data_IF_143700092367
#
_entry.id   IF_143700092367
#
_cell.length_a   1.000
_cell.length_b   1.000
_cell.length_c   1.000
_cell.angle_alpha   90.00
_cell.angle_beta   90.00
_cell.angle_gamma   90.00
#
_symmetry.space_group_name_H-M   'P 1'
#
loop_
_entity.id
_entity.type
_entity.pdbx_description
1 polymer ?
#
# COMPACT_ATOMS: atom_id res chain seq x y z
N UNK A 1 -74.01 -9.19 32.14
CA UNK A 1 -73.79 -10.09 31.28
C UNK A 1 -72.00 -10.86 31.12
N UNK A 2 -71.86 -11.91 30.97
CA UNK A 2 -70.53 -12.40 31.20
C UNK A 2 -69.62 -11.90 29.74
N UNK A 3 -68.43 -12.27 29.66
CA UNK A 3 -67.42 -11.98 28.69
C UNK A 3 -66.44 -11.28 29.11
N UNK A 4 -64.78 -11.57 28.85
CA UNK A 4 -63.62 -12.46 28.12
C UNK A 4 -62.85 -13.13 29.61
N UNK A 5 -62.57 -14.31 29.47
CA UNK A 5 -61.73 -14.99 28.90
C UNK A 5 -60.54 -14.07 28.59
N UNK A 6 -59.42 -14.68 29.13
CA UNK A 6 -57.73 -15.40 29.16
C UNK A 6 -57.15 -14.35 28.06
N UNK A 7 -56.20 -13.66 28.48
CA UNK A 7 -54.76 -13.93 27.72
C UNK A 7 -53.64 -13.23 28.34
N UNK A 8 -53.11 -14.78 28.91
CA UNK A 8 -51.70 -14.62 30.05
C UNK A 8 -50.69 -14.87 28.68
N UNK A 9 -50.26 -13.96 27.78
CA UNK A 9 -49.11 -14.06 27.05
C UNK A 9 -47.41 -13.93 27.15
N UNK A 10 -46.81 -14.89 27.48
CA UNK A 10 -45.36 -15.36 27.99
C UNK A 10 -44.28 -14.35 27.09
N UNK A 11 -44.23 -13.54 26.92
CA UNK A 11 -43.04 -13.28 26.35
C UNK A 11 -41.96 -13.56 26.47
N UNK A 12 -41.39 -14.30 25.24
CA UNK A 12 -40.27 -15.07 25.17
C UNK A 12 -39.23 -14.21 24.99
N UNK A 13 -37.54 -14.16 25.59
CA UNK A 13 -36.93 -13.41 25.43
C UNK A 13 -36.16 -14.19 24.19
N UNK A 14 -35.94 -13.99 22.45
CA UNK A 14 -35.39 -14.47 21.94
C UNK A 14 -33.91 -14.09 22.04
N UNK A 15 -32.99 -14.45 22.51
CA UNK A 15 -31.66 -14.06 22.41
C UNK A 15 -31.27 -14.50 20.97
N UNK A 16 -30.99 -13.05 20.21
CA UNK A 16 -30.33 -13.52 18.83
C UNK A 16 -29.23 -13.40 19.14
N UNK A 17 -28.35 -14.86 19.01
CA UNK A 17 -26.87 -14.47 18.89
C UNK A 17 -26.28 -14.10 17.08
N UNK A 18 -25.95 -13.12 17.40
CA UNK A 18 -25.98 -12.24 15.94
C UNK A 18 -24.16 -12.73 16.02
N UNK A 19 -23.82 -13.67 14.86
CA UNK A 19 -22.79 -14.14 14.27
C UNK A 19 -21.77 -13.08 14.00
N UNK A 20 -20.25 -12.82 14.33
CA UNK A 20 -19.43 -11.59 14.86
C UNK A 20 -18.60 -11.97 13.33
N UNK A 21 -19.04 -11.36 12.39
CA UNK A 21 -18.23 -11.39 11.05
C UNK A 21 -17.15 -10.64 11.05
N UNK A 22 -15.96 -11.57 11.32
CA UNK A 22 -14.26 -10.81 11.48
C UNK A 22 -14.36 -10.37 10.20
N UNK A 23 -14.52 -8.94 9.62
CA UNK A 23 -14.20 -8.54 8.54
C UNK A 23 -12.53 -8.26 8.28
N UNK A 24 -12.10 -9.72 7.53
CA UNK A 24 -10.50 -9.26 7.43
C UNK A 24 -10.21 -8.05 7.01
N UNK A 25 -9.02 -7.25 7.15
CA UNK A 25 -8.56 -6.10 6.40
C UNK A 25 -8.43 -6.51 4.83
N UNK A 26 -9.32 -5.72 4.21
CA UNK A 26 -9.14 -5.34 2.39
C UNK A 26 -7.73 -4.35 2.84
N UNK A 27 -6.27 -4.62 1.89
CA UNK A 27 -5.71 -4.61 1.27
C UNK A 27 -5.31 -2.96 1.84
N UNK A 28 -4.93 -2.42 2.76
CA UNK A 28 -4.90 -0.65 3.04
C UNK A 28 -3.50 -0.52 2.38
N UNK A 29 -3.64 0.93 1.84
CA UNK A 29 -2.67 1.62 1.30
C UNK A 29 -1.73 1.35 1.91
N UNK A 30 -0.51 0.89 1.73
CA UNK A 30 0.49 0.88 2.69
C UNK A 30 1.62 2.30 2.85
N UNK A 31 1.46 2.69 3.95
CA UNK A 31 1.53 4.10 4.01
C UNK A 31 2.98 4.02 5.03
N UNK A 32 4.21 4.26 4.70
CA UNK A 32 5.74 4.10 5.03
C UNK A 32 6.01 5.45 5.08
N UNK A 33 6.74 5.80 6.49
CA UNK A 33 7.23 7.28 7.07
C UNK A 33 8.73 6.87 7.68
N UNK A 34 9.55 7.87 6.96
CA UNK A 34 11.29 8.13 7.28
C UNK A 34 11.31 9.57 8.17
N UNK A 35 11.29 9.97 8.62
CA UNK A 35 11.76 11.20 9.19
C UNK A 35 10.65 12.58 9.19
N UNK A 36 11.00 13.37 7.99
CA UNK A 36 9.69 14.42 7.31
C UNK A 36 9.23 14.08 6.29
N UNK A 37 9.63 12.54 5.88
CA UNK A 37 8.92 11.87 4.25
C UNK A 37 7.84 11.13 5.12
N UNK A 38 6.67 11.26 4.50
CA UNK A 38 5.92 9.68 3.96
C UNK A 38 5.65 9.48 2.77
N UNK A 39 5.01 7.83 2.45
CA UNK A 39 4.80 7.66 0.89
C UNK A 39 3.82 6.65 0.93
N UNK A 40 2.64 7.15 0.26
CA UNK A 40 1.94 5.78 -0.37
C UNK A 40 1.98 4.87 -0.97
N UNK A 41 2.18 3.89 -1.28
CA UNK A 41 2.45 2.91 -1.62
C UNK A 41 1.40 2.44 -2.60
N UNK A 42 1.45 2.31 -3.71
CA UNK A 42 0.53 1.55 -4.73
C UNK A 42 0.98 0.56 -5.85
N UNK A 43 0.57 -0.89 -6.20
CA UNK A 43 1.03 -1.54 -7.66
C UNK A 43 0.02 -2.48 -7.71
N UNK A 44 0.14 -2.12 -9.25
CA UNK A 44 -1.33 -2.91 -10.06
C UNK A 44 -1.43 -4.04 -10.39
N UNK A 45 -1.67 -5.11 -10.17
CA UNK A 45 -3.35 -4.90 -10.20
C UNK A 45 -3.47 -4.78 -8.32
N UNK A 46 -4.16 -3.98 -8.11
CA UNK A 46 -4.82 -4.22 -6.52
C UNK A 46 -3.73 -4.51 -5.41
N UNK A 47 -2.49 -4.46 -5.60
CA UNK A 47 -1.17 -5.36 -4.78
C UNK A 47 -1.31 -6.45 -4.86
N UNK A 48 -1.56 -6.97 -6.40
CA UNK A 48 -1.60 -8.03 -6.38
C UNK A 48 -0.85 -8.48 -7.28
N UNK A 49 0.51 -8.12 -7.80
CA UNK A 49 1.01 -8.67 -9.24
C UNK A 49 1.48 -9.78 -9.80
N UNK A 50 1.61 -10.38 -10.71
CA UNK A 50 1.80 -11.25 -11.61
C UNK A 50 2.98 -11.86 -11.97
N UNK A 51 3.76 -12.60 -12.17
CA UNK A 51 4.79 -13.07 -12.57
C UNK A 51 5.01 -12.84 -13.92
N UNK A 52 5.68 -12.09 -14.35
CA UNK A 52 5.95 -11.63 -15.88
C UNK A 52 4.93 -10.66 -16.68
N UNK A 53 3.99 -10.55 -15.68
CA UNK A 53 3.23 -9.27 -16.29
C UNK A 53 3.67 -7.84 -15.91
N UNK A 54 3.99 -7.03 -16.28
CA UNK A 54 4.62 -5.61 -16.03
C UNK A 54 3.24 -4.63 -15.47
N UNK A 55 3.59 -4.83 -14.02
CA UNK A 55 2.68 -4.20 -12.79
C UNK A 55 3.22 -2.56 -12.71
N UNK A 56 2.30 -1.45 -12.82
CA UNK A 56 2.40 -0.17 -12.78
C UNK A 56 3.04 -0.29 -11.21
N UNK A 57 3.55 0.63 -10.63
CA UNK A 57 3.98 0.66 -9.55
C UNK A 57 4.03 2.18 -9.17
N UNK A 58 3.67 3.04 -7.82
CA UNK A 58 3.67 4.20 -7.90
C UNK A 58 3.81 4.78 -6.04
N UNK A 59 4.24 5.83 -6.00
CA UNK A 59 4.68 6.47 -4.43
C UNK A 59 4.40 7.36 -4.73
N UNK A 60 3.61 7.93 -3.80
CA UNK A 60 2.73 9.43 -3.40
C UNK A 60 3.47 9.82 -2.21
N UNK A 61 4.62 10.42 -2.42
CA UNK A 61 5.29 11.02 -1.68
C UNK A 61 5.01 12.29 -1.03
N UNK A 62 5.38 12.25 -0.24
CA UNK A 62 4.52 13.59 0.98
C UNK A 62 5.61 14.05 1.99
N UNK A 63 5.50 15.51 2.09
CA UNK A 63 6.36 15.92 3.45
C UNK A 63 5.27 16.03 4.59
N UNK A 64 5.56 16.21 5.73
CA UNK A 64 5.15 16.91 7.24
C UNK A 64 4.42 17.96 6.60
N UNK A 65 3.00 17.81 7.01
CA UNK A 65 2.05 18.76 6.37
C UNK A 65 1.11 18.42 4.95
N UNK A 66 1.60 17.52 4.37
CA UNK A 66 0.74 16.98 2.97
C UNK A 66 1.37 17.67 1.75
N UNK A 67 2.38 17.93 2.20
CA UNK A 67 2.68 18.61 0.75
C UNK A 67 3.56 17.36 -0.02
N UNK A 68 3.33 17.52 -1.10
CA UNK A 68 3.50 16.62 -2.40
C UNK A 68 5.10 16.69 -2.85
N UNK A 69 5.82 15.59 -2.89
CA UNK A 69 7.19 16.13 -3.09
C UNK A 69 7.28 15.11 -4.88
N UNK A 70 7.87 16.14 -5.85
CA UNK A 70 7.72 15.02 -7.06
C UNK A 70 8.67 14.54 -7.41
N UNK A 71 8.87 13.72 -8.52
CA UNK A 71 9.91 12.69 -8.57
C UNK A 71 11.26 14.03 -9.07
N UNK A 72 10.43 15.10 -9.76
CA UNK A 72 11.43 16.53 -10.19
C UNK A 72 12.55 17.12 -9.27
N UNK A 73 12.31 17.00 -7.90
CA UNK A 73 12.74 17.00 -6.32
C UNK A 73 13.65 16.26 -5.85
N UNK A 74 13.32 14.54 -6.19
CA UNK A 74 13.88 13.82 -5.86
C UNK A 74 15.04 13.05 -6.30
N UNK A 75 15.88 12.57 -5.78
CA UNK A 75 17.24 12.04 -6.19
C UNK A 75 16.73 10.39 -5.69
N UNK A 76 15.16 10.26 -6.59
CA UNK A 76 14.98 8.88 -6.04
C UNK A 76 15.61 7.69 -6.64
N UNK A 77 15.81 6.59 -6.02
CA UNK A 77 15.89 5.08 -6.38
C UNK A 77 15.22 3.87 -5.99
N UNK A 78 14.60 3.38 -6.74
CA UNK A 78 13.90 2.04 -6.35
C UNK A 78 14.93 0.82 -6.58
N UNK A 79 14.83 -0.05 -5.97
CA UNK A 79 15.42 -1.18 -5.44
C UNK A 79 14.06 -2.56 -5.12
N UNK A 80 14.59 -3.62 -6.02
CA UNK A 80 13.21 -5.22 -5.59
C UNK A 80 14.27 -5.66 -5.17
N UNK A 81 14.27 -6.28 -3.67
CA UNK A 81 15.04 -7.58 -3.40
C UNK A 81 13.81 -8.92 -3.72
N UNK A 82 14.66 -9.93 -3.93
CA UNK A 82 13.39 -11.56 -3.44
C UNK A 82 13.57 -11.92 -2.21
N UNK A 83 12.87 -12.38 -0.88
CA UNK A 83 12.69 -12.45 -0.23
C UNK A 83 12.62 -14.25 -0.06
N UNK A 84 13.07 -15.22 1.10
CA UNK A 84 14.32 -14.31 1.67
C UNK A 84 15.48 -14.05 0.84
N UNK A 85 16.00 -12.95 1.25
CA UNK A 85 17.22 -12.03 0.60
C UNK A 85 18.45 -13.04 0.43
N UNK A 86 18.72 -13.64 -0.83
CA UNK A 86 20.01 -14.38 -0.96
C UNK A 86 21.07 -13.16 -0.84
N UNK A 87 20.90 -12.26 -1.46
CA UNK A 87 22.34 -11.10 -1.53
C UNK A 87 21.74 -9.93 -1.21
N UNK A 88 23.25 -9.44 -0.91
CA UNK A 88 23.00 -7.91 -0.38
C UNK A 88 22.74 -6.48 -2.04
N UNK A 89 22.74 -7.42 -3.45
CA UNK A 89 22.50 -6.47 -4.78
C UNK A 89 20.96 -7.13 -5.14
N UNK A 90 20.46 -5.83 -5.52
CA UNK A 90 18.98 -5.88 -5.82
C UNK A 90 18.79 -6.24 -7.32
N UNK A 91 17.64 -7.57 -6.76
CA UNK A 91 16.99 -8.43 -8.34
C UNK A 91 16.72 -7.48 -9.39
N UNK A 92 16.15 -6.81 -8.99
CA UNK A 92 15.57 -5.42 -9.97
C UNK A 92 15.94 -3.98 -9.56
N UNK A 93 16.88 -3.14 -10.52
CA UNK A 93 16.61 -1.47 -10.42
C UNK A 93 15.93 -0.91 -11.23
N UNK A 94 14.49 -0.41 -11.46
CA UNK A 94 13.75 -0.27 -11.99
C UNK A 94 13.90 1.64 -11.93
N UNK A 95 13.76 1.60 -13.58
CA UNK A 95 13.90 3.33 -13.08
C UNK A 95 12.90 3.81 -13.37
N UNK A 96 12.94 4.96 -12.78
CA UNK A 96 12.10 6.01 -12.03
C UNK A 96 11.37 6.72 -13.00
N UNK A 97 10.17 7.18 -13.04
CA UNK A 97 9.39 8.43 -14.24
C UNK A 97 8.65 8.73 -13.32
N UNK A 98 7.94 10.08 -14.09
CA UNK A 98 7.02 10.96 -13.01
C UNK A 98 6.02 10.46 -13.29
N UNK A 99 4.96 10.67 -12.79
CA UNK A 99 3.49 10.27 -13.12
C UNK A 99 2.75 10.66 -12.38
N UNK A 100 1.74 11.28 -13.07
CA UNK A 100 -0.17 11.99 -12.09
C UNK A 100 -0.50 10.56 -11.79
N UNK A 101 -1.38 10.65 -10.83
CA UNK A 101 -2.19 9.72 -10.16
C UNK A 101 -3.22 10.06 -9.34
N UNK A 102 -4.41 9.92 -9.87
CA UNK A 102 -5.58 10.88 -8.93
C UNK A 102 -5.37 11.88 -8.33
N UNK A 103 -5.14 12.68 -7.31
CA UNK A 103 -4.59 14.22 -6.97
C UNK A 103 -3.16 14.12 -6.77
N UNK A 104 -2.45 13.53 -6.77
CA UNK A 104 -1.08 13.40 -6.57
C UNK A 104 -0.56 13.77 -8.40
N UNK A 105 0.84 14.80 -8.23
CA UNK A 105 1.38 15.04 -9.29
C UNK A 105 2.81 14.25 -9.38
N UNK A 106 3.32 14.22 -10.54
CA UNK A 106 4.94 14.13 -10.57
C UNK A 106 5.51 13.15 -9.93
N UNK A 107 4.64 12.40 -8.85
CA UNK A 107 5.21 11.07 -8.22
C UNK A 107 6.12 10.25 -8.99
N UNK A 108 7.04 9.48 -7.82
CA UNK A 108 7.74 8.54 -8.23
C UNK A 108 6.97 7.85 -8.84
N UNK A 109 7.10 6.97 -10.13
CA UNK A 109 6.64 5.41 -10.76
C UNK A 109 7.30 4.87 -11.51
N UNK A 110 7.03 3.64 -11.58
CA UNK A 110 7.91 2.51 -12.55
C UNK A 110 6.32 1.68 -13.12
N UNK A 111 7.53 1.11 -13.73
CA UNK A 111 7.06 -0.14 -14.40
C UNK A 111 7.85 -1.37 -14.03
N UNK A 112 7.35 -2.39 -13.01
CA UNK A 112 8.08 -3.98 -12.67
C UNK A 112 7.65 -5.40 -13.01
N UNK A 113 8.45 -6.21 -13.64
CA UNK A 113 8.24 -7.23 -14.08
C UNK A 113 8.56 -8.27 -13.28
N UNK A 114 7.75 -9.06 -12.53
CA UNK A 114 8.61 -9.93 -11.54
C UNK A 114 8.96 -11.15 -12.14
N UNK A 115 10.20 -11.63 -11.91
CA UNK A 115 10.35 -13.07 -13.46
C UNK A 115 9.81 -14.33 -12.30
N UNK A 116 9.49 -14.71 -10.92
CA UNK A 116 9.29 -15.32 -10.61
C UNK A 116 7.79 -15.13 -8.91
N UNK A 117 7.09 -16.41 -8.91
CA UNK A 117 6.22 -16.01 -8.11
C UNK A 117 6.95 -15.80 -6.85
N UNK A 118 6.46 -15.54 -5.45
CA UNK A 118 7.18 -15.39 -4.17
C UNK A 118 7.35 -14.04 -3.79
N UNK A 119 7.51 -13.84 -2.49
CA UNK A 119 7.99 -12.55 -1.67
C UNK A 119 8.93 -11.42 -2.36
N UNK A 120 8.80 -10.62 -2.10
CA UNK A 120 9.52 -9.42 -2.55
C UNK A 120 9.50 -7.77 -1.72
N UNK A 121 10.56 -7.13 -1.64
CA UNK A 121 10.64 -6.23 -0.78
C UNK A 121 10.91 -5.16 -2.00
N UNK A 122 10.57 -3.74 -1.83
CA UNK A 122 10.43 -2.70 -2.60
C UNK A 122 11.19 -1.64 -1.40
N UNK A 123 12.09 -1.15 -2.05
CA UNK A 123 12.82 0.26 -1.42
C UNK A 123 13.02 1.13 -1.84
N UNK A 124 12.03 1.98 -1.94
CA UNK A 124 12.50 3.30 -2.48
C UNK A 124 13.58 4.78 -1.45
N UNK A 125 14.52 4.46 -1.58
CA UNK A 125 15.70 5.76 -1.47
C UNK A 125 15.44 7.07 -1.96
N UNK A 126 15.78 7.92 -1.42
CA UNK A 126 15.54 9.16 -1.70
C UNK A 126 16.65 10.60 -1.11
N UNK A 127 17.06 11.17 -2.02
CA UNK A 127 17.60 12.23 -1.40
C UNK A 127 16.83 13.49 -2.05
N UNK A 128 17.38 15.19 -1.28
CA UNK A 128 16.79 16.36 -1.54
C UNK A 128 17.78 16.41 -2.96
N UNK A 129 17.34 16.92 -3.91
CA UNK A 129 17.84 17.81 -4.98
C UNK A 129 17.82 18.89 -5.02
N UNK A 130 18.89 20.10 -5.16
CA UNK A 130 19.11 21.54 -4.88
C UNK A 130 17.79 22.07 -5.01
N UNK A 131 17.73 22.87 -4.07
CA UNK A 131 16.46 23.60 -3.60
C UNK A 131 14.81 22.73 -3.30
N UNK A 132 15.15 21.88 -2.94
CA UNK A 132 14.24 20.57 -2.10
C UNK A 132 14.39 20.92 -0.92
N UNK A 133 13.61 20.50 -0.01
CA UNK A 133 13.76 20.71 1.75
C UNK A 133 12.79 19.34 1.94
N UNK A 134 13.94 18.87 2.06
CA UNK A 134 12.90 17.70 2.92
C UNK A 134 14.34 16.06 3.26
N UNK A 135 14.42 15.32 4.32
CA UNK A 135 15.77 14.79 5.11
C UNK A 135 15.56 13.70 3.71
N UNK A 136 16.85 12.83 3.66
CA UNK A 136 16.97 11.96 3.26
C UNK A 136 16.08 10.63 3.71
N UNK A 137 15.86 9.78 2.90
CA UNK A 137 14.64 8.48 3.70
C UNK A 137 15.27 7.43 2.28
N UNK A 138 14.90 6.25 3.33
CA UNK A 138 14.41 4.97 3.05
C UNK A 138 13.12 4.23 3.58
N UNK A 139 12.34 3.60 2.49
CA UNK A 139 11.15 3.21 2.61
C UNK A 139 11.01 2.06 1.79
N UNK A 140 10.49 1.00 2.65
CA UNK A 140 10.17 -0.99 2.52
C UNK A 140 8.86 -1.09 2.13
N UNK A 141 8.33 -1.65 1.61
CA UNK A 141 7.28 -2.22 1.25
C UNK A 141 7.38 -3.68 0.92
N UNK A 142 6.69 -4.55 1.66
CA UNK A 142 6.32 -5.73 1.30
C UNK A 142 5.42 -6.14 0.07
N UNK A 143 5.97 -6.90 -1.25
CA UNK A 143 4.71 -7.43 -1.91
C UNK A 143 4.59 -8.75 -1.97
N UNK A 144 3.78 -9.65 -2.62
CA UNK A 144 3.33 -10.87 -2.51
C UNK A 144 3.14 -11.09 -3.97
N UNK A 145 3.86 -12.11 -5.29
CA UNK A 145 4.06 -12.21 -6.40
C UNK A 145 3.05 -13.48 -6.62
N UNK A 146 2.51 -13.60 -7.19
CA UNK A 146 1.45 -14.76 -7.68
C UNK A 146 1.13 -14.87 -8.99
N UNK A 147 0.96 -16.53 -9.29
CA UNK A 147 1.31 -16.91 -10.86
C UNK A 147 0.02 -16.30 -11.34
#
# INVERSE_FOLDING_TARGET
MRLCSKLCSKLKLISILVPFWVLAPVGAHEIEISGNVAAMFHIEPNHNPKVGVPSKTWFALTRRGGQIIPLSQCNCQLAVYSLPQKSKTPLLKPSLSSLNVERYRGVPGATITFPQAGRYQLTLTGTPKSGANFQPFSLSYQVTVVR
#
